data_IF_069920711613
#
_entry.id   IF_069920711613
#
_cell.length_a   1.000
_cell.length_b   1.000
_cell.length_c   1.000
_cell.angle_alpha   90.00
_cell.angle_beta   90.00
_cell.angle_gamma   90.00
#
_symmetry.space_group_name_H-M   'P 1'
#
loop_
_entity.id
_entity.type
_entity.pdbx_description
1 polymer ?
#
# COMPACT_ATOMS: atom_id res chain seq x y z
N UNK A 1 -6.49 12.49 16.88
CA UNK A 1 -7.88 12.80 15.84
C UNK A 1 -7.48 14.75 15.57
N UNK A 2 -7.84 15.46 16.87
CA UNK A 2 -7.52 16.22 16.34
C UNK A 2 -6.69 17.37 15.84
N UNK A 3 -5.58 16.69 16.13
CA UNK A 3 -3.88 17.17 15.29
C UNK A 3 -4.19 17.37 13.67
N UNK A 4 -5.12 16.35 12.88
CA UNK A 4 -4.35 15.73 11.34
C UNK A 4 -4.92 16.68 10.84
N UNK A 5 -6.41 16.63 11.40
CA UNK A 5 -7.73 18.08 10.37
C UNK A 5 -7.12 18.99 10.64
N UNK A 6 -6.39 19.55 11.66
CA UNK A 6 -6.08 21.35 11.53
C UNK A 6 -4.48 21.32 10.89
N UNK A 7 -4.13 20.22 10.82
CA UNK A 7 -2.83 20.33 9.68
C UNK A 7 -3.31 20.58 7.98
N UNK A 8 -4.08 20.03 7.64
CA UNK A 8 -5.07 19.94 6.40
C UNK A 8 -5.55 21.59 6.50
N UNK A 9 -6.34 21.93 7.20
CA UNK A 9 -6.68 23.17 7.29
C UNK A 9 -6.19 24.28 7.75
N UNK A 10 -4.99 24.38 8.22
CA UNK A 10 -3.96 25.30 8.20
C UNK A 10 -2.99 25.50 7.98
N UNK A 11 -3.01 24.62 6.32
CA UNK A 11 -1.89 24.80 5.67
C UNK A 11 -2.18 25.31 4.73
N UNK A 12 -1.40 26.23 4.18
CA UNK A 12 -1.04 27.60 3.20
C UNK A 12 -1.23 26.93 1.68
N UNK A 13 -1.76 27.22 0.61
CA UNK A 13 -1.47 27.01 -0.29
C UNK A 13 -0.46 26.10 -1.27
N UNK A 14 0.18 27.12 -0.99
CA UNK A 14 2.04 27.13 -1.39
C UNK A 14 2.05 25.08 -0.82
N UNK A 15 2.04 24.67 0.64
CA UNK A 15 1.71 23.95 1.00
C UNK A 15 1.78 22.55 0.38
N UNK A 16 0.55 22.72 -0.76
CA UNK A 16 0.08 21.29 -1.17
C UNK A 16 0.61 21.11 -2.26
N UNK A 17 1.39 20.13 -2.15
CA UNK A 17 2.35 19.27 -3.89
C UNK A 17 0.77 18.28 -4.03
N UNK A 18 1.04 18.28 -5.20
CA UNK A 18 0.24 17.07 -6.07
C UNK A 18 1.71 15.79 -6.01
N UNK A 19 0.69 14.69 -5.31
CA UNK A 19 1.80 13.41 -5.49
C UNK A 19 0.69 12.77 -6.56
N UNK A 20 -0.30 12.45 -7.17
CA UNK A 20 -0.98 12.21 -7.91
C UNK A 20 -2.42 12.52 -8.45
N UNK A 21 -2.19 11.65 -9.71
CA UNK A 21 -3.53 12.41 -10.51
C UNK A 21 -4.33 11.23 -11.11
N UNK A 22 -5.32 11.08 -9.90
CA UNK A 22 -6.22 9.69 -10.33
C UNK A 22 -7.65 9.88 -11.19
N UNK A 23 -8.28 9.15 -11.70
CA UNK A 23 -9.73 9.29 -12.66
C UNK A 23 -10.81 9.66 -11.55
N UNK A 24 -10.83 9.19 -10.38
CA UNK A 24 -11.54 9.92 -9.16
C UNK A 24 -11.30 11.16 -8.14
N UNK A 25 -10.15 11.62 -8.69
CA UNK A 25 -9.39 12.92 -8.08
C UNK A 25 -7.83 12.88 -8.07
N UNK A 26 -7.83 14.55 -7.33
CA UNK A 26 -6.23 14.68 -7.03
C UNK A 26 -5.79 13.87 -5.95
N UNK A 27 -4.71 13.30 -5.70
CA UNK A 27 -4.40 13.39 -4.22
C UNK A 27 -3.36 14.62 -4.09
N UNK A 28 -3.37 15.25 -3.30
CA UNK A 28 -2.17 16.03 -2.56
C UNK A 28 -1.46 15.43 -1.37
N UNK A 29 -0.23 16.35 -1.24
CA UNK A 29 0.24 15.60 0.49
C UNK A 29 0.94 17.46 0.92
N UNK A 30 0.56 16.89 2.45
CA UNK A 30 1.20 18.45 2.84
C UNK A 30 2.51 18.57 3.35
N UNK A 31 3.55 19.44 2.72
CA UNK A 31 4.31 19.53 2.99
C UNK A 31 5.06 19.65 3.90
N UNK A 32 6.15 19.05 4.41
CA UNK A 32 6.70 18.84 5.57
C UNK A 32 5.83 17.61 6.72
N UNK A 33 4.81 17.10 5.81
CA UNK A 33 4.28 16.30 6.47
C UNK A 33 4.04 15.20 5.84
N UNK A 34 3.64 13.42 6.62
CA UNK A 34 3.05 12.49 6.34
C UNK A 34 1.41 12.18 5.45
N UNK A 35 0.96 13.52 5.61
CA UNK A 35 -0.63 13.92 5.55
C UNK A 35 -0.95 14.18 4.25
N UNK A 36 -1.65 13.05 3.59
CA UNK A 36 -1.91 13.37 2.23
C UNK A 36 -3.88 13.43 2.17
N UNK A 37 -4.33 13.86 1.07
CA UNK A 37 -5.83 14.21 1.16
C UNK A 37 -5.96 14.16 -0.26
N UNK A 38 -7.11 13.68 -0.77
CA UNK A 38 -7.19 13.27 -1.94
C UNK A 38 -8.80 14.60 -1.92
N UNK A 39 -8.80 15.26 -3.44
CA UNK A 39 -10.21 16.10 -3.79
C UNK A 39 -11.08 15.12 -4.74
N UNK A 40 -11.70 14.56 -4.96
CA UNK A 40 -12.36 14.48 -5.89
C UNK A 40 -12.95 15.35 -6.75
N UNK A 41 -12.85 14.19 -8.14
CA UNK A 41 -13.56 14.90 -9.31
C UNK A 41 -14.74 14.45 -9.97
N UNK A 42 -15.69 15.54 -8.77
CA UNK A 42 -17.28 15.11 -8.95
C UNK A 42 -18.10 14.22 -8.06
N UNK A 43 -19.18 14.70 -7.44
CA UNK A 43 -19.45 13.42 -6.31
C UNK A 43 -20.29 12.41 -6.64
N UNK A 44 -20.11 10.99 -6.90
CA UNK A 44 -21.21 9.78 -6.54
C UNK A 44 -21.22 9.60 -4.98
N UNK A 45 -21.85 10.01 -4.23
CA UNK A 45 -22.05 9.95 -2.91
C UNK A 45 -21.26 8.56 -2.36
N UNK A 46 -22.05 7.52 -3.40
CA UNK A 46 -22.22 6.27 -3.42
C UNK A 46 -20.89 5.49 -3.44
N UNK A 47 -20.09 5.74 -4.00
CA UNK A 47 -18.25 5.57 -4.09
C UNK A 47 -17.42 5.89 -2.99
N UNK A 48 -18.15 7.52 -2.76
CA UNK A 48 -17.13 8.07 -1.68
C UNK A 48 -17.60 7.36 -0.21
N UNK A 49 -18.58 6.74 0.06
CA UNK A 49 -19.22 5.86 1.31
C UNK A 49 -18.54 5.13 1.34
N UNK A 50 -18.05 4.16 0.50
CA UNK A 50 -17.88 2.86 0.21
C UNK A 50 -16.13 2.98 0.06
N UNK A 51 -15.53 3.64 -0.15
CA UNK A 51 -13.93 4.35 0.10
C UNK A 51 -13.73 4.30 1.27
N UNK A 52 -14.45 5.39 2.05
CA UNK A 52 -14.08 5.61 3.13
C UNK A 52 -14.58 4.08 4.69
N UNK A 53 -15.77 3.18 3.87
CA UNK A 53 -15.80 2.53 4.43
C UNK A 53 -14.57 1.17 4.40
N UNK A 54 -13.97 1.22 3.02
CA UNK A 54 -12.62 0.51 3.24
C UNK A 54 -11.74 0.80 3.83
N UNK A 55 -11.41 1.87 3.76
CA UNK A 55 -9.72 2.63 4.36
C UNK A 55 -10.04 2.80 6.41
N UNK A 56 -11.46 2.89 6.32
CA UNK A 56 -11.61 2.76 8.15
C UNK A 56 -11.43 1.56 8.73
N UNK A 57 -11.91 0.59 7.80
CA UNK A 57 -11.84 -0.98 8.16
C UNK A 57 -10.08 -1.30 8.66
N UNK A 58 -9.61 -1.00 7.16
CA UNK A 58 -7.92 -1.43 6.78
C UNK A 58 -7.05 -0.74 7.64
N UNK A 59 -7.16 0.60 7.89
CA UNK A 59 -6.40 1.29 8.31
C UNK A 59 -5.72 1.36 9.68
N UNK A 60 -6.77 0.97 10.29
CA UNK A 60 -6.66 0.85 12.11
C UNK A 60 -5.91 -0.58 12.53
N UNK A 61 -5.14 -1.51 11.76
CA UNK A 61 -4.83 -2.29 12.04
C UNK A 61 -3.25 -2.88 11.55
N UNK A 62 -3.16 -2.53 10.27
CA UNK A 62 -2.04 -2.60 9.23
C UNK A 62 -0.77 -1.48 8.77
N UNK A 63 0.62 -2.27 8.95
CA UNK A 63 1.46 -0.69 8.75
C UNK A 63 1.63 -0.37 7.15
N UNK A 64 1.37 -1.01 6.31
CA UNK A 64 1.47 -0.82 5.22
C UNK A 64 0.06 -0.48 4.16
N UNK A 65 -0.80 -0.35 5.06
CA UNK A 65 -2.50 0.42 4.75
C UNK A 65 -2.41 1.65 4.85
N UNK A 66 -2.76 2.43 3.85
CA UNK A 66 -3.26 3.71 4.29
C UNK A 66 -4.33 4.19 5.42
N UNK A 67 -3.86 4.93 6.72
CA UNK A 67 -4.79 5.19 7.44
C UNK A 67 -5.67 6.58 7.20
N UNK A 68 -6.99 6.02 6.87
CA UNK A 68 -7.78 7.34 6.24
C UNK A 68 -8.37 7.91 8.23
N UNK A 69 -8.16 9.51 7.83
CA UNK A 69 -8.59 10.00 9.19
C UNK A 69 -9.80 11.05 9.31
N UNK A 70 -10.40 10.75 7.92
CA UNK A 70 -12.09 11.14 7.45
C UNK A 70 -12.18 12.56 6.47
N UNK A 71 -13.10 13.20 6.75
CA UNK A 71 -13.21 14.23 5.80
C UNK A 71 -12.87 15.61 6.45
N UNK A 72 -12.18 16.17 5.11
CA UNK A 72 -12.12 18.28 5.76
C UNK A 72 -12.26 18.63 4.63
N UNK A 73 -12.13 20.15 4.82
CA UNK A 73 -13.09 21.07 3.96
C UNK A 73 -11.50 21.11 2.74
N UNK A 74 -11.59 21.11 1.87
CA UNK A 74 -10.72 21.24 0.93
C UNK A 74 -10.59 22.69 0.69
N UNK A 75 -8.98 23.19 0.62
CA UNK A 75 -8.42 24.01 1.34
C UNK A 75 -8.05 24.74 -0.20
N UNK A 76 -8.57 23.93 -1.28
CA UNK A 76 -7.63 24.37 -2.56
C UNK A 76 -9.20 25.20 -3.83
N UNK A 77 -10.46 24.12 -3.12
CA UNK A 77 -11.55 24.88 -4.02
C UNK A 77 -12.11 25.73 -3.01
N UNK A 78 -11.81 27.08 -3.79
CA UNK A 78 -12.61 28.16 -3.50
C UNK A 78 -14.08 28.06 -4.26
N UNK A 79 -15.13 27.96 -2.97
CA UNK A 79 -16.34 27.84 -2.92
C UNK A 79 -17.14 26.29 -3.08
N UNK A 80 -16.81 25.58 -3.41
CA UNK A 80 -17.11 23.94 -3.19
C UNK A 80 -16.46 23.14 -2.17
N UNK A 81 -17.81 23.01 -1.35
CA UNK A 81 -17.26 22.07 -0.10
C UNK A 81 -16.84 20.93 -0.68
N UNK A 82 -15.42 20.54 -1.53
CA UNK A 82 -14.90 19.37 -2.04
C UNK A 82 -14.57 18.73 -0.19
N UNK A 83 -15.04 17.22 -0.27
CA UNK A 83 -14.69 16.41 0.90
C UNK A 83 -13.36 15.71 0.87
N UNK A 84 -12.27 15.99 1.23
CA UNK A 84 -11.28 15.64 1.07
C UNK A 84 -10.69 14.62 1.94
N UNK A 85 -10.46 13.34 1.95
CA UNK A 85 -10.33 12.37 2.79
C UNK A 85 -8.83 11.85 2.62
N UNK A 86 -8.40 12.25 4.07
CA UNK A 86 -7.17 12.47 5.07
C UNK A 86 -6.37 11.14 4.48
N UNK A 87 -4.95 10.75 4.40
CA UNK A 87 -4.43 9.38 4.23
C UNK A 87 -3.27 9.94 4.78
N UNK A 88 -2.46 9.05 5.58
CA UNK A 88 -1.12 8.96 6.26
C UNK A 88 -0.53 8.41 5.33
N UNK A 89 0.36 9.18 3.94
CA UNK A 89 1.25 8.87 3.19
C UNK A 89 2.73 8.38 3.26
N UNK A 90 3.09 7.18 2.99
CA UNK A 90 4.63 7.12 3.12
C UNK A 90 4.96 7.13 2.22
N UNK A 91 6.13 7.78 1.40
CA UNK A 91 7.00 8.10 0.66
C UNK A 91 6.71 6.80 -0.96
N UNK A 92 5.81 7.36 -1.45
CA UNK A 92 6.39 6.22 -3.28
C UNK A 92 6.81 7.87 -4.19
N UNK A 93 7.58 7.17 -5.38
CA UNK A 93 8.30 8.51 -6.11
C UNK A 93 6.95 9.03 -7.22
N UNK A 94 7.23 10.11 -7.38
CA UNK A 94 6.39 11.31 -7.95
C UNK A 94 5.92 10.92 -9.17
N UNK A 95 4.85 10.34 -10.05
CA UNK A 95 4.43 9.86 -11.02
C UNK A 95 4.66 11.08 -11.59
N UNK A 96 5.25 11.66 -12.97
CA UNK A 96 5.51 12.58 -13.50
C UNK A 96 5.07 12.63 -14.88
N UNK A 97 4.45 11.87 -15.37
CA UNK A 97 4.22 11.14 -16.63
C UNK A 97 2.61 11.38 -17.09
N UNK A 98 2.23 12.33 -17.52
CA UNK A 98 0.82 12.39 -18.21
C UNK A 98 0.48 11.30 -18.84
N UNK A 99 1.37 10.56 -19.68
CA UNK A 99 0.58 9.56 -20.47
C UNK A 99 -0.31 8.16 -19.92
N UNK A 100 0.89 8.31 -18.78
CA UNK A 100 0.03 6.88 -18.02
C UNK A 100 -1.18 7.41 -17.40
N UNK A 101 -1.73 8.77 -16.97
CA UNK A 101 -3.04 8.96 -16.73
C UNK A 101 -3.70 8.31 -17.43
N UNK A 102 -3.66 9.22 -18.99
CA UNK A 102 -4.80 8.75 -20.13
C UNK A 102 -4.54 7.20 -20.47
N UNK A 103 -3.72 6.36 -20.18
CA UNK A 103 -3.84 4.76 -20.09
C UNK A 103 -4.46 4.04 -19.20
N UNK A 104 -4.80 4.69 -18.00
CA UNK A 104 -5.39 4.62 -16.90
C UNK A 104 -7.06 4.54 -16.70
N UNK A 105 -7.40 5.02 -18.04
CA UNK A 105 -8.98 4.72 -18.38
C UNK A 105 -9.67 3.82 -18.21
N UNK A 106 -8.57 2.92 -18.63
CA UNK A 106 -9.64 1.33 -18.78
C UNK A 106 -8.98 0.17 -17.51
N UNK A 107 -8.99 0.36 -16.66
CA UNK A 107 -9.05 -0.41 -15.12
C UNK A 107 -9.60 -1.41 -15.35
N UNK A 108 -9.50 -2.84 -15.38
CA UNK A 108 -10.26 -3.70 -15.08
C UNK A 108 -10.07 -4.39 -13.61
N UNK A 109 -11.58 -4.90 -13.10
CA UNK A 109 -11.04 -6.03 -11.89
C UNK A 109 -9.66 -6.94 -12.21
N UNK A 110 -9.37 -7.14 -13.68
CA UNK A 110 -7.91 -7.73 -13.73
C UNK A 110 -6.93 -7.67 -13.59
N UNK A 111 -6.85 -6.10 -13.57
CA UNK A 111 -5.70 -5.69 -13.03
C UNK A 111 -5.80 -5.30 -11.83
N UNK A 112 -6.62 -4.82 -10.94
CA UNK A 112 -6.98 -5.20 -9.75
C UNK A 112 -6.42 -6.50 -9.20
N UNK A 113 -6.71 -7.29 -9.64
CA UNK A 113 -6.66 -8.81 -9.36
C UNK A 113 -4.96 -9.11 -9.73
N UNK A 114 -4.38 -8.41 -10.53
CA UNK A 114 -2.80 -8.45 -10.83
C UNK A 114 -2.07 -7.57 -10.02
N UNK A 115 -2.21 -6.34 -9.62
CA UNK A 115 -1.36 -5.35 -8.45
C UNK A 115 -1.67 -6.26 -7.31
N UNK A 116 -3.11 -7.22 -6.56
CA UNK A 116 -2.65 -7.41 -5.78
C UNK A 116 -2.00 -8.84 -5.41
N UNK A 117 -1.65 -9.63 -6.05
CA UNK A 117 -0.85 -10.34 -6.62
C UNK A 117 0.63 -9.74 -6.48
N UNK A 118 0.97 -8.69 -6.79
CA UNK A 118 2.08 -7.93 -6.84
C UNK A 118 2.40 -7.41 -5.54
N UNK A 119 0.96 -7.35 -4.67
CA UNK A 119 1.77 -6.49 -2.82
C UNK A 119 2.18 -7.80 -2.58
N UNK A 120 1.18 -9.00 -2.81
CA UNK A 120 1.15 -10.53 -1.95
C UNK A 120 2.51 -10.83 -2.10
N UNK A 121 3.30 -10.80 -3.14
CA UNK A 121 4.31 -10.62 -3.69
C UNK A 121 5.76 -10.32 -2.38
N UNK A 122 5.42 -8.99 -2.82
CA UNK A 122 6.28 -7.60 -2.75
C UNK A 122 6.36 -7.89 -0.82
N UNK A 123 5.59 -8.77 -0.54
CA UNK A 123 5.25 -8.38 1.17
C UNK A 123 6.61 -9.55 1.27
N UNK A 124 5.83 -10.76 0.76
CA UNK A 124 6.98 -12.02 0.95
C UNK A 124 7.96 -11.90 0.74
N UNK A 125 8.52 -11.34 -0.03
CA UNK A 125 9.91 -10.99 -0.28
C UNK A 125 10.60 -9.82 0.10
N UNK A 126 9.88 -8.68 0.99
CA UNK A 126 10.67 -7.85 1.78
C UNK A 126 10.94 -6.44 0.42
N UNK A 127 10.82 -6.15 -0.76
CA UNK A 127 11.31 -5.57 -1.41
C UNK A 127 10.48 -5.25 -3.04
N UNK A 128 10.85 -4.58 -3.36
CA UNK A 128 9.97 -4.09 -4.78
C UNK A 128 9.97 -5.39 -5.93
N UNK A 129 8.99 -5.55 -6.34
CA UNK A 129 9.04 -6.37 -7.82
C UNK A 129 9.79 -5.44 -8.73
N UNK A 130 10.63 -5.89 -9.19
CA UNK A 130 11.83 -5.60 -10.39
C UNK A 130 12.45 -3.89 -9.79
N UNK A 131 12.76 -4.20 -8.58
CA UNK A 131 13.56 -3.19 -7.61
C UNK A 131 14.46 -2.43 -8.55
N UNK A 132 15.21 -3.27 -8.90
CA UNK A 132 16.70 -2.97 -10.12
C UNK A 132 16.14 -2.62 -11.55
N UNK A 133 15.43 -2.21 -12.09
CA UNK A 133 14.77 -2.22 -13.45
C UNK A 133 13.87 -0.97 -13.47
N UNK A 134 14.45 -0.15 -14.65
CA UNK A 134 13.76 1.06 -15.15
C UNK A 134 11.92 0.57 -14.96
N UNK A 135 11.09 1.67 -15.40
CA UNK A 135 9.54 1.69 -15.63
C UNK A 135 9.85 0.62 -17.08
N UNK A 136 10.22 1.48 -18.11
CA UNK A 136 10.16 0.66 -19.84
C UNK A 136 10.49 -0.93 -19.38
N UNK A 137 12.02 -1.32 -18.84
CA UNK A 137 11.94 -2.78 -18.42
C UNK A 137 10.87 -3.44 -17.87
N UNK A 138 10.36 -2.56 -16.69
CA UNK A 138 9.16 -3.21 -16.06
C UNK A 138 8.40 -3.32 -16.93
N UNK A 139 7.59 -1.92 -17.74
CA UNK A 139 6.34 -2.64 -18.57
C UNK A 139 7.00 -3.96 -19.55
N UNK A 140 8.08 -4.07 -20.21
CA UNK A 140 7.96 -4.82 -20.88
C UNK A 140 8.28 -6.36 -20.42
N UNK A 141 8.83 -6.33 -19.66
CA UNK A 141 8.44 -7.78 -18.58
C UNK A 141 7.13 -8.23 -18.45
N UNK A 142 5.96 -7.36 -17.98
CA UNK A 142 4.67 -7.35 -17.89
C UNK A 142 4.02 -7.99 -19.36
N UNK A 143 4.80 -6.99 -19.94
CA UNK A 143 3.93 -7.47 -21.35
C UNK A 143 4.34 -9.32 -21.61
N UNK A 144 5.83 -9.23 -21.38
CA UNK A 144 6.04 -10.57 -21.93
C UNK A 144 5.75 -11.62 -20.94
N UNK A 145 4.96 -11.12 -19.80
CA UNK A 145 4.47 -12.26 -19.10
C UNK A 145 5.57 -12.64 -17.83
N UNK A 146 6.63 -12.28 -18.43
CA UNK A 146 7.87 -12.84 -17.56
C UNK A 146 8.18 -12.11 -16.29
N UNK A 147 7.83 -12.93 -15.00
CA UNK A 147 7.68 -13.12 -13.65
C UNK A 147 8.66 -13.55 -12.85
N UNK A 148 9.44 -12.92 -11.51
CA UNK A 148 10.22 -13.71 -11.17
C UNK A 148 9.97 -15.15 -10.38
N UNK A 149 10.74 -15.99 -9.93
CA UNK A 149 10.40 -17.18 -9.60
C UNK A 149 9.69 -16.88 -8.38
N UNK A 150 8.54 -17.55 -8.03
CA UNK A 150 7.68 -17.66 -6.57
C UNK A 150 8.06 -18.59 -6.02
N UNK A 151 8.49 -19.95 -6.38
CA UNK A 151 9.17 -21.19 -5.45
C UNK A 151 9.54 -20.42 -4.16
N UNK A 152 9.12 -21.30 -3.12
CA UNK A 152 9.77 -21.01 -1.81
C UNK A 152 8.78 -19.91 -1.43
N UNK A 153 8.26 -19.39 -1.46
CA UNK A 153 7.07 -18.24 -1.13
C UNK A 153 5.74 -18.86 -0.52
N UNK A 154 4.97 -18.01 0.59
CA UNK A 154 3.93 -18.27 0.95
C UNK A 154 2.82 -17.98 0.04
N UNK A 155 1.81 -18.33 -0.26
CA UNK A 155 0.54 -17.75 -1.34
C UNK A 155 0.82 -17.80 -2.87
N UNK A 156 2.17 -18.40 -2.88
CA UNK A 156 2.96 -18.54 -4.37
C UNK A 156 2.10 -19.09 -5.73
N UNK A 157 0.80 -19.84 -5.31
CA UNK A 157 -0.41 -20.38 -6.16
C UNK A 157 -1.39 -18.95 -6.42
N UNK A 158 -1.65 -18.53 -5.17
CA UNK A 158 -1.94 -17.01 -5.18
C UNK A 158 -1.45 -15.98 -6.20
N UNK A 159 -0.69 -15.80 -6.11
CA UNK A 159 0.55 -14.74 -6.66
C UNK A 159 0.55 -15.36 -8.41
N UNK A 160 0.98 -16.43 -8.48
CA UNK A 160 1.10 -17.00 -10.07
C UNK A 160 -0.54 -16.71 -10.64
N UNK A 161 -1.59 -16.71 -9.91
CA UNK A 161 -2.47 -16.90 -10.37
C UNK A 161 -3.13 -15.30 -10.61
N UNK A 162 -3.24 -14.80 -9.97
CA UNK A 162 -2.68 -13.16 -9.93
C UNK A 162 -2.65 -12.90 -11.17
N UNK A 163 -0.95 -12.96 -11.43
CA UNK A 163 -0.21 -12.16 -12.53
C UNK A 163 -0.83 -12.86 -13.71
N UNK A 164 -1.09 -14.67 -14.27
CA UNK A 164 -1.71 -14.90 -15.10
C UNK A 164 -3.18 -15.07 -15.81
N UNK A 165 -3.96 -14.37 -14.81
CA UNK A 165 -4.95 -13.71 -15.02
C UNK A 165 -6.05 -14.78 -15.20
N UNK A 166 -5.55 -15.86 -13.91
CA UNK A 166 -6.33 -17.03 -13.88
C UNK A 166 -7.64 -16.82 -12.88
N UNK A 167 -8.00 -15.89 -12.04
CA UNK A 167 -8.97 -15.42 -11.31
C UNK A 167 -10.05 -14.46 -12.49
N UNK A 168 -11.54 -14.70 -12.27
CA UNK A 168 -12.31 -14.14 -12.38
C UNK A 168 -12.71 -13.07 -11.68
N UNK A 169 -13.01 -13.24 -10.42
CA UNK A 169 -13.17 -12.13 -9.35
C UNK A 169 -12.25 -12.30 -8.06
N UNK A 170 -12.39 -10.94 -7.48
CA UNK A 170 -11.90 -11.06 -6.33
C UNK A 170 -12.24 -12.08 -5.19
N UNK A 171 -13.27 -12.63 -5.65
CA UNK A 171 -13.64 -13.58 -4.39
C UNK A 171 -13.08 -14.75 -4.51
N UNK A 172 -13.00 -15.30 -5.77
CA UNK A 172 -11.68 -16.28 -6.15
C UNK A 172 -10.68 -16.03 -5.87
N UNK A 173 -9.94 -15.06 -5.61
CA UNK A 173 -8.73 -14.44 -4.73
C UNK A 173 -8.87 -14.99 -3.34
N UNK A 174 -9.53 -14.73 -2.90
CA UNK A 174 -10.31 -14.71 -0.78
C UNK A 174 -10.38 -15.89 -0.66
N UNK A 175 -11.27 -17.18 -1.41
CA UNK A 175 -10.89 -18.32 -1.34
C UNK A 175 -10.00 -19.09 -1.34
N UNK A 176 -8.97 -18.78 -2.30
CA UNK A 176 -7.63 -19.32 -2.43
C UNK A 176 -6.51 -19.28 -1.25
N UNK A 177 -6.71 -17.72 -0.88
CA UNK A 177 -5.76 -17.76 0.34
C UNK A 177 -6.54 -17.53 1.37
N UNK A 178 -7.54 -17.91 2.00
CA UNK A 178 -8.37 -18.76 2.97
C UNK A 178 -7.93 -20.36 2.81
N UNK A 179 -8.13 -20.56 1.60
CA UNK A 179 -7.84 -22.29 1.66
C UNK A 179 -6.31 -23.01 1.59
N UNK A 180 -5.33 -21.83 1.94
CA UNK A 180 -3.78 -22.03 1.81
C UNK A 180 -3.46 -21.68 3.15
N UNK A 181 -3.09 -23.19 3.43
CA UNK A 181 -2.12 -22.92 5.07
C UNK A 181 -1.17 -22.55 4.48
N UNK A 182 0.07 -21.63 5.09
CA UNK A 182 1.54 -21.37 4.88
C UNK A 182 2.32 -21.93 5.51
N UNK A 183 3.14 -22.36 4.47
CA UNK A 183 3.66 -24.13 4.37
C UNK A 183 4.61 -23.74 5.18
N UNK A 184 4.95 -25.25 6.11
CA UNK A 184 6.11 -25.33 7.21
C UNK A 184 7.26 -24.63 7.01
N UNK A 185 7.83 -24.23 5.70
CA UNK A 185 8.95 -23.37 5.40
C UNK A 185 9.26 -21.86 5.55
N UNK A 186 7.96 -21.50 5.32
CA UNK A 186 8.20 -19.92 5.83
C UNK A 186 7.75 -19.88 7.31
N UNK A 187 7.08 -20.90 7.81
CA UNK A 187 6.87 -20.61 9.41
C UNK A 187 7.68 -20.77 10.07
N UNK A 188 9.11 -21.59 9.66
CA UNK A 188 10.20 -21.37 10.15
C UNK A 188 11.56 -20.29 9.79
N UNK A 189 11.18 -19.44 8.66
CA UNK A 189 11.56 -18.04 8.57
C UNK A 189 11.58 -17.42 9.39
N UNK A 190 9.72 -17.22 9.85
CA UNK A 190 9.60 -16.19 10.72
C UNK A 190 9.63 -16.54 12.38
N UNK A 191 9.77 -18.11 12.55
CA UNK A 191 9.58 -17.87 14.43
C UNK A 191 11.78 -18.49 14.25
N UNK A 192 12.24 -18.66 13.28
CA UNK A 192 14.05 -18.56 13.38
C UNK A 192 14.45 -17.32 13.54
N UNK A 193 14.01 -15.86 13.18
CA UNK A 193 14.14 -14.73 13.29
C UNK A 193 13.83 -14.61 14.80
N UNK A 194 12.50 -14.68 15.28
CA UNK A 194 12.19 -14.42 16.92
C UNK A 194 12.70 -15.49 17.56
N UNK A 195 13.22 -17.06 17.45
CA UNK A 195 13.97 -17.72 18.55
C UNK A 195 16.10 -17.09 18.30
N UNK A 196 16.19 -16.32 16.98
CA UNK A 196 17.06 -15.92 17.16
C UNK A 196 17.52 -14.32 18.22
N UNK A 197 16.68 -13.53 17.76
CA UNK A 197 16.20 -12.16 18.30
C UNK A 197 15.87 -12.76 20.46
N UNK A 198 15.25 -13.74 20.62
CA UNK A 198 15.34 -13.60 22.15
C UNK A 198 16.29 -14.46 22.85
N UNK A 199 17.26 -15.43 21.74
CA UNK A 199 19.06 -15.84 22.22
C UNK A 199 19.68 -14.63 22.39
N UNK A 200 19.46 -13.74 21.64
CA UNK A 200 20.14 -12.44 21.83
C UNK A 200 20.06 -11.72 22.64
N UNK A 201 18.82 -11.19 23.30
CA UNK A 201 18.71 -10.79 24.01
C UNK A 201 18.82 -11.62 25.64
N UNK A 202 19.01 -12.89 25.51
CA UNK A 202 19.08 -13.84 26.71
C UNK A 202 20.70 -13.73 26.99
N UNK A 203 21.80 -13.45 25.82
CA UNK A 203 22.77 -13.40 25.80
C UNK A 203 23.53 -12.20 26.00
N UNK A 204 22.72 -11.00 25.78
CA UNK A 204 22.69 -9.54 26.44
C UNK A 204 22.47 -9.55 28.19
N UNK A 205 21.24 -10.20 28.47
CA UNK A 205 20.93 -10.08 29.62
C UNK A 205 22.17 -10.90 30.57
N UNK A 206 22.46 -11.90 30.01
CA UNK A 206 23.90 -12.67 30.28
C UNK A 206 25.22 -11.82 31.22
N UNK A 207 25.22 -11.24 29.85
CA UNK A 207 26.86 -10.02 30.19
C UNK A 207 26.39 -9.40 30.70
N UNK A 208 25.35 -8.90 30.75
CA UNK A 208 24.96 -7.28 32.19
C UNK A 208 24.54 -7.81 33.78
N UNK A 209 24.34 -8.86 33.64
CA UNK A 209 24.56 -9.33 35.02
C UNK A 209 26.02 -9.98 35.71
N UNK A 210 26.84 -10.20 34.77
CA UNK A 210 27.90 -10.68 35.03
C UNK A 210 28.71 -9.45 35.13
N UNK A 211 28.72 -8.52 34.45
CA UNK A 211 29.40 -7.30 34.64
C UNK A 211 29.07 -6.31 36.25
N UNK A 212 27.72 -6.23 36.50
CA UNK A 212 27.47 -6.14 37.87
C UNK A 212 28.17 -6.52 39.37
N UNK A 213 28.60 -7.60 38.96
CA UNK A 213 28.86 -8.48 39.87
C UNK A 213 31.07 -8.19 39.82
N UNK A 214 31.53 -7.13 39.73
CA UNK A 214 32.66 -6.91 39.20
C UNK A 214 33.11 -5.41 40.10
#
# INVERSE_FOLDING_TARGET
MASHRRIVTEAKHEQFKVVGVGSFGDVYRVADTEIAFKIPFEKEEAEQATEEQIYSRLGTSHPFILRSYGEAESPISGDQVSTAQQLSYQHRHDIQDPSLAERMLDQTETDDIFALGTVIYEISVGHRLYADKSDSEIYQLIQKREFPDTAGLAFRTVIDKCWRNQYRSAEEVTLDLASERPTRQSLLQYFGLSLGVLLVIIAIGRSSTRLSKR
#
